data_IF_128288519571
#
_entry.id   IF_128288519571
#
_cell.length_a   1.000
_cell.length_b   1.000
_cell.length_c   1.000
_cell.angle_alpha   90.00
_cell.angle_beta   90.00
_cell.angle_gamma   90.00
#
_symmetry.space_group_name_H-M   'P 1'
#
loop_
_entity.id
_entity.type
_entity.pdbx_description
1 polymer ?
#
# COMPACT_ATOMS: atom_id res chain seq x y z
N UNK A 1 26.75 -2.56 24.70
CA UNK A 1 26.28 -1.89 22.80
C UNK A 1 25.00 -1.91 22.36
N UNK A 2 24.70 -0.97 21.72
CA UNK A 2 23.14 -1.17 21.59
C UNK A 2 22.62 -2.07 20.35
N UNK A 3 22.04 -3.02 20.56
CA UNK A 3 21.83 -4.45 19.65
C UNK A 3 21.12 -3.32 18.54
N UNK A 4 21.79 -2.92 17.21
CA UNK A 4 21.23 -2.54 16.23
C UNK A 4 20.42 -3.68 16.02
N UNK A 5 19.05 -3.98 15.81
CA UNK A 5 18.20 -4.92 15.07
C UNK A 5 18.06 -4.35 13.57
N UNK A 6 19.04 -4.99 12.74
CA UNK A 6 19.11 -4.72 11.44
C UNK A 6 17.62 -5.04 10.82
N UNK A 7 16.54 -4.39 10.73
CA UNK A 7 15.21 -4.67 9.96
C UNK A 7 15.79 -4.96 8.40
N UNK A 8 15.73 -6.25 8.22
CA UNK A 8 15.86 -7.15 6.93
C UNK A 8 15.10 -6.33 6.54
N UNK A 9 14.88 -5.21 5.44
CA UNK A 9 14.05 -4.60 4.45
C UNK A 9 14.51 -5.55 3.61
N UNK A 10 13.64 -6.97 3.31
CA UNK A 10 13.58 -7.19 2.30
C UNK A 10 13.31 -6.37 1.00
N UNK A 11 14.11 -6.56 -0.30
CA UNK A 11 14.11 -6.10 -1.51
C UNK A 11 13.25 -6.08 -2.00
N UNK A 12 11.95 -6.06 -1.29
CA UNK A 12 10.39 -6.21 -1.95
C UNK A 12 9.69 -5.18 -2.65
N UNK A 13 9.60 -5.20 -3.63
CA UNK A 13 8.81 -4.23 -4.48
C UNK A 13 8.27 -3.02 -3.60
N UNK A 14 7.96 -2.09 -3.65
CA UNK A 14 7.05 -0.85 -2.90
C UNK A 14 5.58 -1.43 -3.36
N UNK A 15 4.71 -1.70 -2.33
CA UNK A 15 3.47 -1.44 -2.18
C UNK A 15 2.73 -0.39 -3.23
N UNK A 16 2.09 -0.64 -3.97
CA UNK A 16 1.56 0.04 -4.90
C UNK A 16 -0.26 0.44 -5.23
N UNK A 17 -0.58 1.43 -4.73
CA UNK A 17 -2.41 1.32 -5.27
C UNK A 17 -2.96 -0.18 -5.94
N UNK A 18 -2.60 -0.33 -7.39
CA UNK A 18 -2.70 -2.00 -7.59
C UNK A 18 -3.48 -2.87 -6.69
N UNK A 19 -2.35 -3.39 -5.67
CA UNK A 19 -1.89 -4.22 -4.26
C UNK A 19 -3.65 -3.95 -3.67
N UNK A 20 -4.28 -2.32 -3.65
CA UNK A 20 -5.97 -2.29 -2.92
C UNK A 20 -6.87 -2.90 -3.60
N UNK A 21 -7.84 -3.45 -2.78
CA UNK A 21 -9.08 -3.74 -3.39
C UNK A 21 -10.13 -2.25 -2.79
N UNK A 22 -11.35 -2.23 -3.87
CA UNK A 22 -12.26 -1.04 -3.47
C UNK A 22 -12.23 -1.75 -1.97
N UNK A 23 -13.13 -0.48 -1.48
CA UNK A 23 -13.65 -0.41 0.11
C UNK A 23 -12.41 -0.39 0.80
N UNK A 24 -11.32 -0.37 0.63
CA UNK A 24 -10.09 -0.45 1.60
C UNK A 24 -9.75 1.15 1.67
N UNK A 25 -8.97 1.08 3.02
CA UNK A 25 -7.87 2.52 2.72
C UNK A 25 -7.01 2.40 2.97
N UNK A 26 -6.10 3.21 2.36
CA UNK A 26 -4.30 3.11 2.06
C UNK A 26 -3.93 4.38 2.51
N UNK A 27 -2.66 4.60 2.27
CA UNK A 27 -1.42 5.91 2.52
C UNK A 27 -1.54 5.90 1.45
N UNK A 28 -0.87 7.21 0.71
CA UNK A 28 -0.09 7.45 -0.27
C UNK A 28 1.08 7.82 0.93
N UNK A 29 2.83 7.32 0.01
CA UNK A 29 3.92 7.21 0.66
C UNK A 29 4.55 8.65 0.56
N UNK A 30 3.91 9.69 -0.69
CA UNK A 30 4.49 10.87 -0.86
C UNK A 30 4.12 11.88 -0.32
N UNK A 31 2.09 11.57 0.25
CA UNK A 31 1.83 12.98 0.85
C UNK A 31 0.99 12.38 2.33
N UNK A 32 1.46 11.10 2.46
CA UNK A 32 0.80 11.06 4.01
C UNK A 32 -0.69 10.42 4.13
N UNK A 33 -1.41 10.92 2.76
CA UNK A 33 -2.43 11.10 3.02
C UNK A 33 -3.52 10.08 3.24
N UNK A 34 -4.60 9.29 4.30
CA UNK A 34 -4.91 8.69 4.31
C UNK A 34 -6.49 8.69 3.37
N UNK A 35 -6.59 7.82 2.63
CA UNK A 35 -7.68 7.50 1.22
C UNK A 35 -8.32 6.31 1.56
N UNK A 36 -9.36 6.39 1.27
CA UNK A 36 -10.36 5.57 0.61
C UNK A 36 -10.77 4.78 -0.82
N UNK A 37 -10.36 3.52 -1.14
CA UNK A 37 -10.60 3.27 -2.25
C UNK A 37 -12.15 3.05 -3.02
N UNK A 38 -12.14 3.90 -3.30
CA UNK A 38 -13.74 3.40 -4.22
C UNK A 38 -14.12 2.38 -5.28
N UNK A 39 -13.75 2.79 -5.93
CA UNK A 39 -13.25 1.81 -7.07
C UNK A 39 -12.07 1.92 -8.15
N UNK A 40 -11.85 1.04 -8.55
CA UNK A 40 -10.53 1.00 -9.89
C UNK A 40 -10.84 0.12 -11.53
N UNK A 41 -10.17 1.45 -12.34
CA UNK A 41 -10.10 0.36 -13.46
C UNK A 41 -8.72 -0.41 -14.16
N UNK A 42 -8.26 -0.53 -15.51
CA UNK A 42 -6.59 -0.83 -15.42
C UNK A 42 -5.80 0.02 -15.22
N UNK A 43 -6.08 1.08 -14.82
CA UNK A 43 -5.32 2.23 -14.95
C UNK A 43 -5.16 3.10 -13.91
N UNK A 44 -6.00 3.77 -13.02
CA UNK A 44 -6.57 4.34 -12.10
C UNK A 44 -7.18 3.75 -10.99
N UNK A 45 -7.37 4.35 -9.82
CA UNK A 45 -8.04 3.74 -8.73
C UNK A 45 -8.57 4.90 -8.25
N UNK A 46 -10.11 5.17 -8.09
CA UNK A 46 -10.83 6.81 -7.53
C UNK A 46 -11.09 6.67 -6.08
N UNK A 47 -11.09 7.96 -5.99
CA UNK A 47 -11.39 8.30 -4.25
C UNK A 47 -12.39 9.36 -3.98
N UNK A 48 -12.83 10.00 -3.37
CA UNK A 48 -13.97 10.68 -3.19
C UNK A 48 -13.68 12.27 -3.81
N UNK A 49 -11.84 12.85 -3.86
CA UNK A 49 -12.13 14.30 -4.56
C UNK A 49 -11.02 13.69 -5.47
N UNK A 50 -11.36 12.64 -6.21
CA UNK A 50 -10.11 12.30 -7.38
C UNK A 50 -9.97 10.85 -8.00
N UNK A 51 -8.66 11.05 -8.91
CA UNK A 51 -8.50 9.44 -8.87
C UNK A 51 -6.96 9.59 -8.89
N UNK A 52 -6.40 8.22 -8.92
CA UNK A 52 -4.76 7.94 -8.44
C UNK A 52 -4.19 7.13 -9.23
N UNK A 53 -3.29 6.92 -10.06
CA UNK A 53 -2.36 6.30 -11.14
C UNK A 53 -2.30 4.98 -10.18
N UNK A 54 -2.97 3.56 -10.71
CA UNK A 54 -2.15 2.37 -10.13
C UNK A 54 -0.75 1.55 -9.87
N UNK A 55 -0.08 2.39 -10.68
CA UNK A 55 1.69 2.46 -10.35
C UNK A 55 1.38 3.72 -8.53
N UNK A 56 0.86 4.35 -7.95
CA UNK A 56 1.31 5.29 -7.07
C UNK A 56 1.53 4.08 -6.05
N UNK A 57 2.91 4.82 -5.23
CA UNK A 57 3.07 4.39 -3.98
C UNK A 57 2.40 4.39 -3.06
N UNK A 58 2.62 3.05 -2.27
CA UNK A 58 1.85 3.25 -0.49
C UNK A 58 2.76 3.01 0.21
N UNK A 59 2.54 3.53 1.40
CA UNK A 59 3.21 3.52 2.61
C UNK A 59 3.35 2.11 3.02
N UNK A 60 3.85 1.59 2.65
CA UNK A 60 4.24 0.36 3.47
C UNK A 60 3.33 0.08 5.20
N UNK A 61 3.57 1.06 5.75
CA UNK A 61 2.61 0.69 7.11
C UNK A 61 1.50 0.17 7.02
N UNK A 62 1.07 -0.71 7.73
CA UNK A 62 -0.31 -1.26 7.30
C UNK A 62 -0.15 -2.31 6.24
N UNK A 63 0.66 -2.72 5.21
CA UNK A 63 0.28 -3.36 4.48
C UNK A 63 1.54 -4.87 4.79
N UNK A 64 2.10 -6.19 4.11
CA UNK A 64 2.44 -7.15 4.22
C UNK A 64 2.48 -7.41 2.81
N UNK A 65 3.33 -7.87 2.24
CA UNK A 65 3.89 -8.48 2.01
C UNK A 65 3.49 -10.03 1.86
N UNK A 66 2.85 -11.04 0.92
CA UNK A 66 2.57 -12.46 1.67
C UNK A 66 3.80 -13.10 0.82
N UNK A 67 3.45 -14.39 1.24
CA UNK A 67 4.17 -15.76 0.64
C UNK A 67 3.76 -15.85 -1.02
N UNK A 68 4.33 -14.92 -1.84
CA UNK A 68 4.29 -15.07 -3.28
C UNK A 68 3.32 -14.48 -3.84
N UNK A 69 2.45 -14.00 -3.15
CA UNK A 69 1.31 -13.39 -3.75
C UNK A 69 0.90 -12.19 -3.65
N UNK A 70 2.29 -11.05 -3.55
CA UNK A 70 2.65 -9.71 -3.79
C UNK A 70 1.95 -8.89 -2.48
N UNK A 71 1.69 -7.81 -2.08
CA UNK A 71 0.90 -6.87 -1.04
C UNK A 71 0.04 -6.92 -0.87
N UNK A 72 -0.85 -7.00 0.29
CA UNK A 72 -2.12 -6.73 1.03
C UNK A 72 -1.97 -6.17 2.10
N UNK A 73 -3.18 -5.35 2.24
CA UNK A 73 -3.62 -4.62 3.60
C UNK A 73 -3.16 -5.89 4.85
N UNK A 74 -2.33 -5.13 5.89
CA UNK A 74 -2.44 -6.42 7.21
C UNK A 74 -4.03 -6.93 7.42
N UNK A 75 -4.25 -7.77 7.88
CA UNK A 75 -5.12 -7.97 8.74
C UNK A 75 -5.35 -7.81 9.98
N UNK A 76 -6.13 -7.20 10.88
CA UNK A 76 -6.29 -6.57 12.04
C UNK A 76 -7.03 -7.96 12.56
N UNK A 77 -6.57 -9.31 13.49
CA UNK A 77 -6.95 -9.87 13.99
C UNK A 77 -7.77 -9.09 14.98
#
# INVERSE_FOLDING_TARGET
MINEEHIHIPNNPKPRLQHIEPGQFFTLLEHREKLMLLSKDDLYGYVENGRIGLSAELDPNGMVFGDGKGWRLRSKK
#
